data_IF_738864312770
#
_entry.id   IF_738864312770
#
_cell.length_a   1.000
_cell.length_b   1.000
_cell.length_c   1.000
_cell.angle_alpha   90.00
_cell.angle_beta   90.00
_cell.angle_gamma   90.00
#
_symmetry.space_group_name_H-M   'P 1'
#
loop_
_entity.id
_entity.type
_entity.pdbx_description
1 polymer ?
#
# COMPACT_ATOMS: atom_id res chain seq x y z
N UNK A 1 24.78 -21.10 13.23
CA UNK A 1 24.92 -19.86 12.55
C UNK A 1 24.79 -18.65 13.97
N UNK A 2 26.07 -17.71 13.64
CA UNK A 2 26.75 -16.76 14.60
C UNK A 2 25.21 -15.65 14.80
N UNK A 3 24.62 -15.97 16.03
CA UNK A 3 23.35 -14.95 16.26
C UNK A 3 24.14 -13.49 17.02
N UNK A 4 24.93 -13.89 17.37
CA UNK A 4 25.84 -12.84 17.73
C UNK A 4 26.30 -11.77 17.05
N UNK A 5 26.74 -12.04 16.29
CA UNK A 5 27.56 -10.67 14.65
C UNK A 5 27.14 -9.50 14.76
N UNK A 6 25.53 -9.64 14.66
CA UNK A 6 24.89 -7.88 14.90
C UNK A 6 24.42 -7.44 16.03
N UNK A 7 24.64 -8.45 17.06
CA UNK A 7 24.53 -7.72 18.31
C UNK A 7 25.35 -6.07 18.59
N UNK A 8 26.55 -6.61 18.09
CA UNK A 8 27.68 -5.51 18.59
C UNK A 8 27.55 -4.49 17.68
N UNK A 9 27.06 -4.73 16.40
CA UNK A 9 27.17 -3.86 15.38
C UNK A 9 25.67 -2.97 15.75
N UNK A 10 24.71 -2.97 16.60
CA UNK A 10 23.57 -2.36 16.41
C UNK A 10 23.77 -0.97 17.46
N UNK A 11 22.92 0.00 17.30
CA UNK A 11 23.69 1.41 17.82
C UNK A 11 22.77 1.28 18.93
N UNK A 12 23.13 1.92 19.93
CA UNK A 12 22.42 2.10 21.57
C UNK A 12 21.12 2.15 21.09
N UNK A 13 20.27 1.55 21.90
CA UNK A 13 18.50 2.47 21.95
C UNK A 13 17.77 1.09 20.95
N UNK A 14 18.66 0.23 19.93
CA UNK A 14 18.00 -0.79 19.52
C UNK A 14 17.63 -1.98 19.41
N UNK A 15 16.62 -2.50 19.76
CA UNK A 15 16.88 -3.46 20.79
C UNK A 15 16.84 -4.61 19.31
N UNK A 16 17.83 -5.71 20.41
CA UNK A 16 17.85 -6.83 19.26
C UNK A 16 16.89 -7.32 18.76
N UNK A 17 15.98 -7.73 19.49
CA UNK A 17 14.37 -8.54 18.79
C UNK A 17 13.38 -7.62 18.62
N UNK A 18 12.28 -7.49 17.52
CA UNK A 18 11.01 -7.02 17.22
C UNK A 18 9.82 -7.70 17.99
N UNK A 19 9.64 -6.63 18.90
CA UNK A 19 8.07 -7.47 19.18
C UNK A 19 6.75 -7.33 18.31
N UNK A 20 6.60 -8.63 17.88
CA UNK A 20 5.69 -8.79 16.85
C UNK A 20 4.12 -8.68 17.57
N UNK A 21 4.37 -8.48 18.85
CA UNK A 21 2.63 -8.41 19.47
C UNK A 21 2.70 -6.85 19.92
N UNK A 22 3.31 -5.54 19.49
CA UNK A 22 3.17 -4.30 19.64
C UNK A 22 2.08 -3.85 18.28
N UNK A 23 1.86 -4.34 17.33
CA UNK A 23 1.07 -3.83 16.10
C UNK A 23 0.27 -5.21 15.56
N UNK A 24 -1.10 -5.26 15.95
CA UNK A 24 -2.19 -6.41 15.38
C UNK A 24 -1.60 -6.03 13.44
N UNK A 25 -1.48 -5.32 12.78
CA UNK A 25 -1.58 -5.48 11.29
C UNK A 25 -0.68 -3.85 11.27
N UNK A 26 0.05 -4.15 9.59
CA UNK A 26 0.07 -2.39 9.22
C UNK A 26 -0.83 -1.55 9.50
N UNK A 27 -2.48 -1.76 9.10
CA UNK A 27 -3.26 -0.86 8.96
C UNK A 27 -3.20 -0.40 10.24
N UNK A 28 -3.23 -1.01 11.68
CA UNK A 28 -3.08 -0.48 12.74
C UNK A 28 -2.23 0.42 13.30
N UNK A 29 -0.80 0.36 12.30
CA UNK A 29 0.03 1.30 12.37
C UNK A 29 -0.34 2.47 11.84
N UNK A 30 -0.84 2.19 10.90
CA UNK A 30 -1.24 4.09 9.97
C UNK A 30 -1.82 4.41 10.55
N UNK A 31 -3.12 3.47 11.23
CA UNK A 31 -4.34 4.31 11.73
C UNK A 31 -4.05 5.28 13.06
N UNK A 32 -3.06 4.41 13.81
CA UNK A 32 -2.38 5.46 15.09
C UNK A 32 -1.39 6.10 14.62
N UNK A 33 -0.94 6.24 13.50
CA UNK A 33 -0.43 7.30 12.90
C UNK A 33 -0.70 8.29 12.76
N UNK A 34 -2.08 8.22 12.20
CA UNK A 34 -3.02 9.03 11.19
C UNK A 34 -3.89 9.95 12.92
N UNK A 35 -3.75 9.34 13.52
CA UNK A 35 -4.66 10.05 14.95
C UNK A 35 -3.63 10.85 15.69
N UNK A 36 -2.42 9.86 15.77
CA UNK A 36 -1.22 10.92 16.50
C UNK A 36 -0.31 11.98 15.79
N UNK A 37 -0.30 11.82 14.07
CA UNK A 37 0.52 12.99 13.89
C UNK A 37 -0.56 13.19 12.76
N UNK A 38 -1.93 14.14 12.84
CA UNK A 38 -2.80 14.82 11.96
C UNK A 38 -2.37 15.37 11.27
N UNK A 39 -1.97 16.71 11.52
CA UNK A 39 -1.49 18.12 11.17
C UNK A 39 0.04 18.03 10.43
N UNK A 40 0.79 16.98 10.81
CA UNK A 40 1.62 16.54 10.37
C UNK A 40 1.79 16.36 8.55
N UNK A 41 3.16 16.90 7.94
CA UNK A 41 2.87 15.93 6.51
C UNK A 41 3.71 14.85 6.43
N UNK A 42 2.71 13.85 5.62
CA UNK A 42 2.43 12.45 5.56
C UNK A 42 3.59 12.06 4.34
N UNK A 43 3.22 12.92 3.29
CA UNK A 43 4.19 12.40 1.97
C UNK A 43 4.08 13.47 1.04
N UNK A 44 5.29 13.93 0.63
CA UNK A 44 5.59 15.06 -0.49
C UNK A 44 5.45 14.86 -1.72
N UNK A 45 5.24 15.35 -2.92
CA UNK A 45 5.24 14.63 -4.16
C UNK A 45 5.34 15.82 -5.05
N UNK A 46 5.84 16.06 -6.32
CA UNK A 46 5.98 17.40 -7.23
C UNK A 46 4.86 18.91 -6.61
N UNK A 47 5.74 19.24 -5.29
CA UNK A 47 5.32 20.09 -4.62
C UNK A 47 3.76 20.39 -4.02
N UNK A 48 3.67 19.29 -3.89
CA UNK A 48 2.32 18.94 -3.28
C UNK A 48 2.36 18.20 -1.95
N UNK A 49 2.05 18.98 -0.74
CA UNK A 49 1.64 17.85 0.39
C UNK A 49 0.53 17.22 1.21
N UNK A 50 0.33 15.98 1.59
CA UNK A 50 -0.82 15.25 1.99
C UNK A 50 -0.19 15.40 3.56
N UNK A 51 -1.08 15.50 4.20
CA UNK A 51 -1.11 15.69 5.98
C UNK A 51 -1.73 14.00 6.02
N UNK A 52 -1.59 13.76 7.17
CA UNK A 52 -1.95 12.73 7.91
C UNK A 52 -3.60 12.18 8.14
N UNK A 53 -3.95 13.81 8.57
CA UNK A 53 -5.21 13.79 8.19
C UNK A 53 -5.97 13.18 6.99
N UNK A 54 -5.18 14.51 6.11
CA UNK A 54 -6.00 14.35 4.28
C UNK A 54 -5.67 12.55 3.79
N UNK A 55 -4.67 12.02 4.46
CA UNK A 55 -4.74 11.24 3.82
C UNK A 55 -5.59 9.83 4.73
N UNK A 56 -5.20 9.71 5.83
CA UNK A 56 -6.79 9.14 6.32
C UNK A 56 -8.00 9.01 5.73
N UNK A 57 -8.47 10.42 5.65
CA UNK A 57 -9.51 10.52 5.16
C UNK A 57 -9.72 10.27 3.57
N UNK A 58 -8.88 10.44 2.76
CA UNK A 58 -9.23 10.25 1.11
C UNK A 58 -8.32 8.57 1.18
N UNK A 59 -7.70 7.98 1.90
CA UNK A 59 -7.99 6.08 2.12
C UNK A 59 -9.74 5.88 2.56
N UNK A 60 -9.37 6.41 3.83
CA UNK A 60 -11.33 5.68 4.05
C UNK A 60 -12.23 6.50 2.87
N UNK A 61 -12.47 7.10 2.19
CA UNK A 61 -13.13 7.29 1.03
C UNK A 61 -12.85 6.42 -0.21
N UNK A 62 -11.84 6.06 -0.70
CA UNK A 62 -11.29 4.97 -1.28
C UNK A 62 -12.06 3.34 -0.94
N UNK A 63 -11.42 3.34 0.17
CA UNK A 63 -12.11 1.87 1.05
C UNK A 63 -13.46 2.02 0.76
N UNK A 64 -14.59 3.23 1.23
CA UNK A 64 -16.22 3.25 0.96
C UNK A 64 -16.00 2.76 -0.49
N UNK A 65 -16.06 3.79 -1.33
CA UNK A 65 -15.82 3.46 -3.15
C UNK A 65 -15.42 1.58 -3.19
N UNK A 66 -14.20 1.53 -2.67
CA UNK A 66 -14.41 -0.41 -2.89
C UNK A 66 -15.57 -1.61 -3.01
N UNK A 67 -15.77 -0.88 -1.37
CA UNK A 67 -16.61 -1.85 -0.78
C UNK A 67 -18.47 -1.57 -1.37
N UNK A 68 -18.79 -0.44 -2.05
CA UNK A 68 -20.23 0.12 -2.49
C UNK A 68 -19.99 -0.02 -3.78
N UNK A 69 -19.04 -0.05 -4.52
CA UNK A 69 -18.97 -0.12 -5.79
C UNK A 69 -18.28 -0.82 -6.71
N UNK A 70 -17.56 -2.18 -5.90
CA UNK A 70 -17.29 -3.43 -6.92
C UNK A 70 -17.60 -4.79 -5.83
N UNK A 71 -17.74 -5.59 -6.62
CA UNK A 71 -17.66 -7.24 -5.65
C UNK A 71 -16.68 -7.41 -5.23
N UNK A 72 -15.69 -6.90 -4.90
CA UNK A 72 -14.40 -7.31 -4.19
C UNK A 72 -15.01 -7.84 -2.40
N UNK A 73 -14.66 -8.98 -2.66
CA UNK A 73 -15.15 -9.69 -1.04
C UNK A 73 -12.93 -9.15 -0.17
N UNK A 74 -13.73 -9.50 0.93
CA UNK A 74 -12.13 -9.32 2.00
C UNK A 74 -11.53 -10.30 1.86
N UNK A 75 -9.68 -9.83 1.49
CA UNK A 75 -8.84 -11.36 1.27
C UNK A 75 -8.89 -11.51 -0.31
N UNK A 76 -9.46 -11.11 -1.18
CA UNK A 76 -9.93 -10.90 -2.33
C UNK A 76 -8.19 -9.84 -2.63
N UNK A 77 -7.81 -10.04 -4.13
CA UNK A 77 -5.97 -8.71 -4.35
C UNK A 77 -6.68 -7.90 -5.25
N UNK A 78 -5.96 -7.38 -4.74
CA UNK A 78 -6.09 -5.86 -5.92
C UNK A 78 -4.80 -5.37 -6.46
N UNK A 79 -4.58 -5.17 -7.06
CA UNK A 79 -2.57 -4.51 -8.20
C UNK A 79 -3.18 -3.15 -8.02
N UNK A 80 -1.72 -2.88 -7.46
CA UNK A 80 -2.18 -0.96 -7.33
C UNK A 80 -0.36 -1.07 -8.27
N UNK A 81 -0.96 -0.89 -9.57
CA UNK A 81 0.31 -0.08 -10.49
C UNK A 81 0.75 1.83 -10.79
N UNK A 82 1.29 1.87 -9.65
CA UNK A 82 1.71 3.66 -9.82
C UNK A 82 3.05 3.73 -9.20
N UNK A 83 3.95 4.75 -9.93
CA UNK A 83 5.05 4.97 -9.20
C UNK A 83 4.85 5.75 -7.80
N UNK A 84 5.89 6.88 -7.27
CA UNK A 84 6.56 7.31 -6.15
C UNK A 84 5.20 8.74 -6.15
N UNK A 85 3.79 8.20 -6.27
CA UNK A 85 2.99 9.69 -6.50
C UNK A 85 2.37 9.38 -4.98
N UNK A 86 1.19 10.76 -4.87
CA UNK A 86 0.38 10.78 -3.59
C UNK A 86 -0.91 9.89 -3.89
N UNK A 87 -0.95 9.73 -4.70
CA UNK A 87 -2.45 8.53 -5.02
C UNK A 87 -2.51 6.91 -4.50
N UNK A 88 -0.09 6.73 -4.31
CA UNK A 88 -0.04 5.36 -4.36
C UNK A 88 -0.70 5.22 -2.87
N UNK A 89 -0.31 5.82 -1.97
CA UNK A 89 -0.40 5.15 -0.16
C UNK A 89 -1.81 5.71 -0.34
N UNK A 90 -3.03 6.03 -0.72
CA UNK A 90 -4.30 6.46 -0.42
C UNK A 90 -4.61 4.86 -0.98
N UNK A 91 -4.33 4.61 -2.51
CA UNK A 91 -5.05 3.02 -2.65
C UNK A 91 -4.23 2.27 -1.87
N UNK A 92 -3.20 2.18 -1.68
CA UNK A 92 -2.89 0.75 -0.84
C UNK A 92 -3.76 0.99 0.47
N UNK A 93 -3.73 2.13 1.03
CA UNK A 93 -4.11 1.89 2.60
C UNK A 93 -5.61 1.84 2.71
N UNK A 94 -6.22 2.92 1.42
CA UNK A 94 -7.95 2.66 1.39
C UNK A 94 -7.98 0.71 1.12
N UNK A 95 -7.44 0.09 0.02
CA UNK A 95 -7.40 -1.42 0.10
C UNK A 95 -7.22 -1.96 1.12
N UNK A 96 -6.87 -2.33 1.94
CA UNK A 96 -6.28 -2.91 3.40
C UNK A 96 -7.54 -2.29 4.04
N UNK A 97 -7.93 -1.05 4.56
CA UNK A 97 -9.66 -0.98 4.74
C UNK A 97 -10.71 -1.59 4.38
N UNK A 98 -10.50 -1.86 3.15
CA UNK A 98 -11.55 -2.04 2.51
C UNK A 98 -11.40 -4.06 2.53
N UNK A 99 -10.33 -4.57 3.66
CA UNK A 99 -10.16 -5.63 3.90
C UNK A 99 -9.86 -6.67 2.45
N UNK A 100 -8.70 -6.12 1.66
CA UNK A 100 -8.40 -6.73 0.49
C UNK A 100 -6.76 -6.60 0.47
N UNK A 101 -6.17 -7.47 0.16
CA UNK A 101 -4.72 -7.74 -0.28
C UNK A 101 -3.93 -7.51 -1.31
N UNK A 102 -2.83 -5.90 -1.38
CA UNK A 102 -2.14 -5.19 -2.27
C UNK A 102 -0.87 -6.15 -2.85
N UNK A 103 -1.15 -6.57 -4.16
CA UNK A 103 -0.70 -6.60 -4.90
C UNK A 103 0.58 -5.97 -5.74
N UNK A 104 1.96 -5.47 -5.18
CA UNK A 104 1.98 -4.16 -5.85
C UNK A 104 2.59 -4.46 -7.13
N UNK A 105 2.48 -3.72 -8.13
CA UNK A 105 2.72 -3.85 -9.61
C UNK A 105 3.52 -3.04 -10.10
N UNK A 106 5.12 -3.52 -10.57
CA UNK A 106 6.05 -2.24 -11.03
C UNK A 106 5.07 -1.59 -12.64
N UNK A 107 4.91 -0.55 -12.52
CA UNK A 107 4.63 0.42 -13.42
C UNK A 107 5.26 0.35 -15.21
N UNK A 108 6.76 -0.38 -14.56
CA UNK A 108 7.68 -0.40 -16.29
C UNK A 108 7.59 -1.79 -16.28
N UNK A 109 6.44 -2.63 -15.80
CA UNK A 109 5.77 -3.72 -16.37
C UNK A 109 5.65 -3.77 -17.68
N UNK A 110 6.05 -5.10 -18.52
CA UNK A 110 5.62 -5.32 -19.82
C UNK A 110 4.13 -5.72 -19.75
N UNK A 111 3.41 -5.95 -20.48
CA UNK A 111 2.05 -6.66 -20.42
C UNK A 111 1.78 -8.06 -20.30
N UNK A 112 3.58 -8.92 -20.70
CA UNK A 112 3.62 -9.91 -20.10
C UNK A 112 3.69 -10.24 -18.75
N UNK A 113 4.61 -9.70 -18.66
CA UNK A 113 4.98 -9.53 -17.16
C UNK A 113 3.56 -9.26 -15.92
N UNK A 114 2.74 -8.60 -16.29
CA UNK A 114 1.92 -7.87 -15.86
C UNK A 114 0.78 -9.36 -15.60
N UNK A 115 0.27 -9.71 -17.10
CA UNK A 115 -0.61 -11.05 -16.83
C UNK A 115 0.65 -11.80 -16.22
N UNK A 116 1.25 -12.57 -16.01
CA UNK A 116 1.91 -13.65 -15.32
C UNK A 116 1.84 -13.10 -13.67
N UNK A 117 1.91 -11.90 -13.53
CA UNK A 117 1.83 -11.21 -11.66
C UNK A 117 0.57 -11.90 -11.83
N UNK A 118 -0.40 -11.14 -12.17
CA UNK A 118 -2.13 -11.20 -11.88
C UNK A 118 -2.64 -12.67 -12.28
N UNK A 119 -1.74 -13.42 -13.12
CA UNK A 119 -2.44 -14.90 -12.69
C UNK A 119 -2.25 -15.75 -11.77
N UNK A 120 -0.83 -15.11 -11.51
CA UNK A 120 -0.04 -15.95 -10.06
C UNK A 120 -0.58 -15.38 -8.67
N UNK A 121 -0.60 -13.88 -8.78
CA UNK A 121 -1.60 -13.60 -7.65
C UNK A 121 -3.05 -13.83 -7.50
N UNK A 122 -3.93 -14.53 -8.28
CA UNK A 122 -5.34 -14.25 -8.16
C UNK A 122 -5.79 -12.94 -8.44
N UNK A 123 -5.43 -11.81 -9.29
CA UNK A 123 -5.85 -10.32 -9.32
C UNK A 123 -7.49 -10.31 -9.75
N UNK A 124 -8.43 -9.63 -8.69
CA UNK A 124 -9.62 -9.42 -9.48
C UNK A 124 -9.51 -8.22 -9.65
N UNK A 125 -8.98 -6.84 -9.47
CA UNK A 125 -8.76 -5.72 -9.72
C UNK A 125 -7.67 -4.89 -9.65
N UNK A 126 -7.89 -3.88 -10.64
CA UNK A 126 -6.39 -3.21 -10.72
C UNK A 126 -6.61 -1.96 -10.36
N UNK A 127 -5.22 -0.81 -9.74
CA UNK A 127 -5.60 0.36 -9.58
C UNK A 127 -4.62 1.31 -10.55
N UNK A 128 -4.78 1.99 -11.48
CA UNK A 128 -3.58 2.39 -12.30
C UNK A 128 -3.62 4.10 -12.78
N UNK A 129 -2.67 4.46 -12.83
CA UNK A 129 -2.64 6.31 -13.64
C UNK A 129 -2.87 5.40 -14.74
N UNK A 130 -4.00 6.58 -15.34
CA UNK A 130 -4.40 6.67 -16.62
C UNK A 130 -3.73 6.83 -18.09
N UNK A 131 -2.35 6.94 -17.83
CA UNK A 131 -1.32 6.95 -18.44
C UNK A 131 -0.78 5.66 -18.85
N UNK A 132 -1.05 4.73 -17.80
CA UNK A 132 -0.90 3.12 -18.05
C UNK A 132 -1.75 2.95 -19.19
N UNK A 133 -3.18 3.29 -19.55
CA UNK A 133 -4.66 3.18 -20.09
C UNK A 133 -4.05 2.05 -21.31
N UNK A 134 -3.42 2.27 -22.05
CA UNK A 134 -2.83 1.60 -23.27
C UNK A 134 -2.43 0.17 -22.55
N UNK A 135 -1.19 -0.01 -21.54
CA UNK A 135 -0.58 -0.98 -21.95
C UNK A 135 -1.95 -1.96 -20.75
N UNK A 136 -2.37 -1.31 -19.68
CA UNK A 136 -3.85 -1.96 -19.24
C UNK A 136 -4.48 -3.08 -20.19
N UNK A 137 -5.20 -2.07 -21.17
CA UNK A 137 -6.21 -2.40 -22.24
C UNK A 137 -5.62 -4.06 -22.81
N UNK A 138 -3.98 -3.97 -22.95
CA UNK A 138 -3.33 -5.28 -23.82
C UNK A 138 -3.12 -6.17 -22.61
N UNK A 139 -3.11 -6.22 -21.32
CA UNK A 139 -3.28 -7.11 -20.84
C UNK A 139 -4.72 -7.90 -20.29
N UNK A 140 -6.08 -6.77 -20.02
CA UNK A 140 -6.82 -7.32 -20.03
C UNK A 140 -7.80 -8.19 -21.28
#
# INVERSE_FOLDING_TARGET
MQADFWNDKRPAGVPSHIDMGTYGSVLEVFERSCKRFADRPAFTNLGVTLSYAELDRQSAAFAAYLQQHTDLAPGERIAVQMPNVLQYPIAVFGALRAGLIVVNTNPLYTAREMRHQFKDAGVRALVYLNMFGKLVQDVL
#
